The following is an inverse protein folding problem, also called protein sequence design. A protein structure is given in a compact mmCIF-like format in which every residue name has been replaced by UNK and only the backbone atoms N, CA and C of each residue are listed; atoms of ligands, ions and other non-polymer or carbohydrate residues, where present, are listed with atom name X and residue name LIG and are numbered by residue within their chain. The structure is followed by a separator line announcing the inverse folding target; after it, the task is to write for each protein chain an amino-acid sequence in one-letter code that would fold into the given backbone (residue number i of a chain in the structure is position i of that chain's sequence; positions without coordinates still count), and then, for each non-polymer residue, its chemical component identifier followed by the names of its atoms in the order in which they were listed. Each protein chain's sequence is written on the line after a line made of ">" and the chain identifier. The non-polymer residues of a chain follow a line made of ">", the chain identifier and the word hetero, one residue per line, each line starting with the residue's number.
data_IF_714248920688
#
_entry.id   IF_714248920688
#
_cell.length_a   1.000
_cell.length_b   1.000
_cell.length_c   1.000
_cell.angle_alpha   90.00
_cell.angle_beta   90.00
_cell.angle_gamma   90.00
#
_symmetry.space_group_name_H-M   'P 1'
#
loop_
_entity.id
_entity.type
_entity.pdbx_description
1 polymer ?
#
# COMPACT_ATOMS: atom_id res chain seq x y z
N UNK A 1 4.12 6.52 2.85
CA UNK A 1 3.17 5.09 3.18
C UNK A 1 1.83 6.08 3.71
N UNK A 2 1.64 6.22 4.82
CA UNK A 2 0.36 7.25 5.75
C UNK A 2 -0.35 7.79 5.02
N UNK A 3 0.01 8.79 4.34
CA UNK A 3 0.10 10.33 3.27
C UNK A 3 -0.50 9.75 1.98
N UNK A 4 -0.26 8.58 1.42
CA UNK A 4 -0.48 7.40 0.26
C UNK A 4 -1.98 6.84 0.47
N UNK A 5 -1.80 6.88 1.70
CA UNK A 5 -3.60 5.68 1.91
C UNK A 5 -4.28 6.63 2.33
N UNK A 6 -4.30 7.59 2.85
CA UNK A 6 -5.09 8.50 2.88
C UNK A 6 -5.96 9.23 1.46
N UNK A 7 -5.14 9.52 0.88
CA UNK A 7 -5.20 10.43 -0.79
C UNK A 7 -5.86 8.81 -1.62
N UNK A 8 -5.59 7.77 -1.41
CA UNK A 8 -6.03 6.78 -1.58
C UNK A 8 -7.72 6.47 -1.65
N UNK A 9 -7.86 6.59 -0.48
CA UNK A 9 -8.91 6.61 0.41
C UNK A 9 -9.91 7.80 -0.27
N UNK A 10 -9.25 9.31 0.12
CA UNK A 10 -9.99 10.12 -0.64
C UNK A 10 -10.55 10.15 -1.71
N UNK A 11 -9.10 10.06 -2.73
CA UNK A 11 -9.58 9.24 -4.35
C UNK A 11 -10.92 8.68 -5.00
N UNK A 12 -10.96 7.23 -3.80
CA UNK A 12 -11.92 6.03 -4.05
C UNK A 12 -13.46 6.47 -3.48
N UNK A 13 -13.40 7.53 -2.55
CA UNK A 13 -14.71 8.16 -1.53
C UNK A 13 -14.92 9.37 -2.87
N UNK A 14 -14.07 10.25 -2.86
CA UNK A 14 -14.71 11.18 -4.42
C UNK A 14 -15.38 10.52 -5.60
N UNK A 15 -14.60 9.22 -6.02
CA UNK A 15 -15.24 8.71 -7.35
C UNK A 15 -16.25 7.97 -7.14
N UNK A 16 -16.67 7.58 -5.93
CA UNK A 16 -17.95 7.05 -5.23
C UNK A 16 -18.86 7.97 -4.94
N UNK A 17 -18.70 8.74 -4.57
CA UNK A 17 -20.21 10.08 -4.22
C UNK A 17 -20.53 11.01 -5.54
N UNK A 18 -19.41 11.51 -6.53
CA UNK A 18 -19.15 12.24 -7.04
C UNK A 18 -18.62 12.14 -8.61
N UNK A 19 -20.22 11.73 -9.11
CA UNK A 19 -20.04 11.27 -10.63
C UNK A 19 -18.66 12.81 -11.54
N UNK A 20 -18.31 13.28 -10.43
CA UNK A 20 -17.30 13.93 -11.41
C UNK A 20 -16.28 13.19 -12.35
N UNK A 21 -15.60 13.81 -13.11
CA UNK A 21 -14.88 13.50 -14.37
C UNK A 21 -13.90 12.95 -13.95
N UNK A 22 -13.52 11.47 -14.37
CA UNK A 22 -12.15 10.27 -13.72
C UNK A 22 -11.16 10.80 -13.66
N UNK A 23 -10.97 11.42 -14.41
CA UNK A 23 -9.10 12.21 -14.70
C UNK A 23 -8.40 12.53 -13.50
N UNK A 24 -9.65 13.51 -12.64
CA UNK A 24 -9.18 14.12 -11.46
C UNK A 24 -8.83 13.05 -10.42
N UNK A 25 -10.17 11.99 -10.48
CA UNK A 25 -9.81 10.87 -8.87
C UNK A 25 -8.39 10.26 -9.34
N UNK A 26 -8.09 9.91 -10.83
CA UNK A 26 -7.16 8.90 -11.22
C UNK A 26 -5.46 9.26 -11.06
N UNK A 27 -5.60 10.77 -11.44
CA UNK A 27 -4.23 11.57 -10.88
C UNK A 27 -4.11 11.56 -9.28
N UNK A 28 -4.66 11.79 -8.75
CA UNK A 28 -4.77 11.50 -6.80
C UNK A 28 -4.35 9.93 -6.80
N UNK A 29 -5.23 9.28 -7.31
CA UNK A 29 -5.09 7.77 -7.15
C UNK A 29 -3.77 7.19 -7.13
N UNK A 30 -3.08 8.13 -8.66
CA UNK A 30 -1.65 7.80 -9.15
C UNK A 30 -0.90 8.52 -8.16
N UNK A 31 -0.73 9.59 -7.40
CA UNK A 31 -0.04 10.13 -6.74
C UNK A 31 0.11 9.45 -5.44
N UNK A 32 -0.90 8.56 -4.81
CA UNK A 32 -1.01 8.16 -3.48
C UNK A 32 -0.54 6.72 -3.83
N UNK A 33 -0.82 6.17 -5.15
CA UNK A 33 -0.02 4.75 -5.40
C UNK A 33 1.46 4.87 -5.23
N UNK A 34 2.52 5.88 -6.21
CA UNK A 34 3.25 5.84 -6.28
C UNK A 34 4.02 5.82 -4.86
N UNK A 35 3.82 6.82 -4.06
CA UNK A 35 4.13 6.62 -2.91
C UNK A 35 4.21 5.68 -1.80
N UNK A 36 3.30 4.91 -2.36
CA UNK A 36 2.94 3.36 -1.60
C UNK A 36 3.81 2.79 -2.30
N UNK A 37 3.99 2.53 -3.52
CA UNK A 37 5.10 1.16 -4.16
C UNK A 37 6.49 1.87 -3.36
N UNK A 38 7.01 3.21 -3.72
CA UNK A 38 8.08 3.68 -3.52
C UNK A 38 8.83 3.18 -2.54
N UNK A 39 7.25 3.34 -1.02
CA UNK A 39 8.12 2.80 0.34
C UNK A 39 8.22 1.23 0.78
N UNK A 40 7.32 0.61 -0.27
CA UNK A 40 7.38 -0.58 0.15
C UNK A 40 8.47 -1.74 -0.29
N UNK A 41 9.21 -1.17 -1.71
CA UNK A 41 9.89 -2.19 -2.07
C UNK A 41 11.56 -1.98 -0.96
N UNK A 42 11.95 -0.89 -0.43
CA UNK A 42 12.79 -0.44 -0.01
C UNK A 42 12.73 -1.24 1.51
N UNK A 43 11.25 -1.72 2.09
CA UNK A 43 11.40 -2.42 3.08
C UNK A 43 11.72 -4.01 2.91
N UNK A 44 11.75 -4.40 1.98
CA UNK A 44 11.99 -5.67 2.13
C UNK A 44 14.11 -5.56 2.12
N UNK A 45 14.24 -4.89 1.79
CA UNK A 45 15.99 -5.17 1.80
C UNK A 45 16.19 -4.31 3.61
N UNK A 46 15.46 -4.13 4.01
CA UNK A 46 15.53 -3.38 5.51
C UNK A 46 15.81 -4.56 6.63
N UNK A 47 14.80 -5.37 6.13
CA UNK A 47 14.49 -6.75 7.04
C UNK A 47 15.75 -8.24 6.81
N UNK A 48 16.01 -8.28 5.55
CA UNK A 48 16.55 -8.82 5.05
C UNK A 48 17.70 -9.12 5.07
N UNK A 49 18.99 -10.38 5.20
CA UNK A 49 20.30 -10.32 5.59
C UNK A 49 20.91 -9.69 3.60
N UNK A 50 21.76 -9.46 3.57
CA UNK A 50 22.66 -8.92 2.09
C UNK A 50 22.60 -10.44 1.36
N UNK A 51 22.81 -11.32 2.26
CA UNK A 51 23.36 -12.64 1.76
C UNK A 51 22.44 -13.20 0.95
N UNK A 52 20.94 -12.89 1.15
CA UNK A 52 19.48 -13.77 0.73
C UNK A 52 19.00 -12.47 -0.12
N UNK A 53 19.19 -11.26 -0.43
CA UNK A 53 18.32 -10.73 -0.98
C UNK A 53 18.20 -10.98 -2.06
N UNK A 54 18.73 -11.50 -3.17
CA UNK A 54 18.39 -12.18 -4.45
C UNK A 54 16.85 -13.24 -4.21
N UNK A 55 17.05 -14.05 -3.61
CA UNK A 55 16.48 -15.15 -3.28
C UNK A 55 14.87 -14.16 -2.79
N UNK A 56 14.95 -13.35 -1.54
CA UNK A 56 14.15 -12.82 -1.11
C UNK A 56 13.12 -12.02 -1.93
N UNK A 57 13.86 -11.23 -2.65
CA UNK A 57 13.04 -10.14 -3.48
C UNK A 57 12.27 -11.00 -4.78
N UNK A 58 12.75 -12.05 -5.25
CA UNK A 58 12.13 -12.96 -6.23
C UNK A 58 11.03 -13.21 -5.93
N UNK A 59 10.75 -13.74 -4.44
CA UNK A 59 9.59 -14.60 -3.71
C UNK A 59 8.51 -13.35 -3.66
N UNK A 60 9.15 -12.14 -3.14
CA UNK A 60 8.36 -10.90 -2.68
C UNK A 60 7.47 -10.40 -3.87
N UNK A 61 8.62 -10.44 -4.92
CA UNK A 61 7.34 -9.93 -6.71
C UNK A 61 6.87 -11.19 -7.19
N UNK A 62 7.43 -12.37 -7.45
CA UNK A 62 6.39 -13.44 -7.39
C UNK A 62 5.03 -13.38 -6.61
N UNK A 63 5.46 -13.11 -4.96
CA UNK A 63 3.70 -13.20 -4.28
C UNK A 63 2.83 -12.03 -5.26
N UNK A 64 3.25 -10.55 -5.42
CA UNK A 64 3.13 -9.48 -5.86
C UNK A 64 2.14 -9.70 -6.86
N UNK A 65 2.90 -10.31 -7.82
CA UNK A 65 2.51 -10.76 -9.41
C UNK A 65 1.15 -11.29 -9.10
N UNK A 66 1.55 -12.83 -8.38
CA UNK A 66 0.03 -13.24 -8.24
C UNK A 66 -1.00 -12.79 -7.53
N UNK A 67 -0.86 -11.81 -6.22
CA UNK A 67 -2.23 -11.19 -6.09
C UNK A 67 -3.05 -10.42 -7.26
N UNK A 68 -1.72 -9.19 -7.65
CA UNK A 68 -2.41 -8.82 -8.87
C UNK A 68 -3.30 -9.40 -9.73
N UNK A 69 -2.52 -10.22 -10.81
CA UNK A 69 -3.25 -11.51 -11.48
C UNK A 69 -4.99 -12.13 -10.68
N UNK A 70 -4.75 -12.18 -9.37
CA UNK A 70 -6.14 -12.86 -8.28
C UNK A 70 -6.81 -11.70 -8.93
N UNK A 71 -6.79 -10.12 -8.33
CA UNK A 71 -7.06 -8.67 -8.21
C UNK A 71 -8.00 -8.57 -9.58
N UNK A 72 -6.95 -8.55 -10.77
CA UNK A 72 -7.61 -8.28 -11.81
C UNK A 72 -8.55 -9.31 -12.00
N UNK A 73 -8.43 -11.06 -11.81
CA UNK A 73 -9.97 -11.23 -12.22
C UNK A 73 -11.09 -10.88 -11.49
N UNK A 74 -10.90 -11.17 -10.28
CA UNK A 74 -12.33 -10.62 -9.23
C UNK A 74 -12.84 -9.38 -9.99
N UNK A 75 -11.73 -8.60 -10.22
CA UNK A 75 -12.45 -6.88 -11.02
C UNK A 75 -13.24 -7.33 -11.96
N UNK A 76 -12.75 -7.86 -12.76
CA UNK A 76 -13.37 -8.29 -13.99
C UNK A 76 -14.54 -8.87 -14.20
N UNK A 77 -14.53 -9.84 -13.10
CA UNK A 77 -15.95 -10.42 -12.32
C UNK A 77 -17.05 -10.09 -12.03
N UNK A 78 -16.77 -9.10 -11.33
CA UNK A 78 -17.72 -7.88 -10.46
C UNK A 78 -18.16 -6.71 -11.91
N UNK A 79 -17.45 -6.02 -12.72
CA UNK A 79 -17.82 -5.18 -13.21
C UNK A 79 -18.61 -6.22 -14.26
N UNK A 80 -18.37 -6.93 -14.66
CA UNK A 80 -19.20 -7.94 -15.75
C UNK A 80 -20.49 -8.71 -14.93
N UNK A 81 -20.36 -8.47 -13.72
CA UNK A 81 -21.67 -8.75 -13.21
C UNK A 81 -23.05 -7.70 -12.35
N UNK A 82 -22.10 -7.39 -11.74
CA UNK A 82 -22.88 -6.28 -10.53
C UNK A 82 -22.48 -4.70 -10.86
N UNK A 83 -21.61 -4.56 -12.04
CA UNK A 83 -21.66 -2.92 -12.39
C UNK A 83 -20.65 -2.53 -11.70
N UNK A 84 -20.02 -1.43 -12.20
CA UNK A 84 -18.99 -0.32 -11.74
C UNK A 84 -19.10 0.39 -10.32
N UNK A 85 -19.98 0.88 -9.82
CA UNK A 85 -20.88 0.61 -8.50
C UNK A 85 -20.04 0.09 -7.25
N UNK A 86 -20.57 -1.51 -7.35
CA UNK A 86 -20.06 -2.52 -6.40
C UNK A 86 -17.97 -2.74 -6.53
N UNK A 87 -17.83 -2.27 -7.35
CA UNK A 87 -16.35 -2.60 -8.00
C UNK A 87 -15.68 -1.35 -7.07
N UNK A 88 -16.06 0.06 -7.36
CA UNK A 88 -15.74 0.72 -6.58
C UNK A 88 -15.78 0.84 -4.79
N UNK A 89 -17.13 -0.11 -4.32
CA UNK A 89 -17.31 -0.81 -3.09
C UNK A 89 -15.98 -1.53 -2.83
N UNK A 90 -16.13 -2.41 -3.44
CA UNK A 90 -14.59 -3.30 -3.40
C UNK A 90 -13.97 -3.06 -2.97
N UNK A 91 -13.19 -1.46 -3.92
CA UNK A 91 -12.15 -1.12 -2.99
C UNK A 91 -11.70 -0.11 -2.59
N UNK A 92 -12.71 0.44 -1.79
CA UNK A 92 -12.69 1.32 -0.72
C UNK A 92 -12.84 0.17 0.38
N UNK A 93 -13.37 -0.47 0.07
CA UNK A 93 -13.77 -1.65 1.62
C UNK A 93 -11.47 -2.32 1.78
N UNK A 94 -11.03 -2.54 0.45
CA UNK A 94 -9.65 -3.32 0.51
C UNK A 94 -8.99 -2.04 1.14
N UNK A 95 -9.15 -0.52 0.96
CA UNK A 95 -8.27 0.67 1.06
C UNK A 95 -8.33 0.97 2.79
N UNK A 96 -9.58 0.48 2.89
CA UNK A 96 -9.75 1.03 5.01
C UNK A 96 -9.38 -0.31 5.27
N UNK A 97 -9.65 -1.14 4.96
CA UNK A 97 -8.96 -2.68 5.96
C UNK A 97 -7.19 -2.63 5.89
N UNK A 98 -6.34 -2.29 4.07
CA UNK A 98 -5.21 -1.72 4.36
C UNK A 98 -4.75 -0.45 5.81
N UNK A 99 -5.76 0.70 5.84
CA UNK A 99 -5.27 1.50 6.69
C UNK A 99 -5.53 0.95 8.34
N UNK A 100 -6.30 0.50 8.56
CA UNK A 100 -6.78 -0.28 9.45
C UNK A 100 -5.56 -1.30 10.02
N UNK A 101 -4.64 -2.22 9.07
CA UNK A 101 -3.24 -2.66 9.52
C UNK A 101 -2.05 -1.81 9.17
N UNK A 102 -1.87 -1.00 8.56
CA UNK A 102 -1.26 0.39 8.82
C UNK A 102 -0.94 1.01 10.24
N UNK A 103 -2.50 1.14 10.45
CA UNK A 103 -2.53 1.79 11.81
C UNK A 103 -2.02 0.52 13.08
N UNK A 104 -2.00 -0.53 12.98
CA UNK A 104 -1.90 -1.35 13.51
C UNK A 104 -0.41 -1.88 13.81
N UNK A 105 0.33 -1.57 12.65
CA UNK A 105 1.71 -1.74 12.54
C UNK A 105 2.48 -0.79 12.82
N UNK A 106 2.05 0.76 12.93
CA UNK A 106 2.18 1.78 13.13
C UNK A 106 2.08 1.98 15.06
N UNK A 107 1.26 1.21 15.50
CA UNK A 107 1.20 1.39 16.84
C UNK A 107 1.98 0.28 17.37
N UNK A 108 2.48 -0.64 16.58
CA UNK A 108 3.42 -1.87 16.92
C UNK A 108 4.73 -1.68 16.80
N UNK A 109 5.01 -0.93 15.94
CA UNK A 109 6.47 -0.29 15.98
C UNK A 109 6.10 1.33 17.10
N UNK A 110 5.75 1.81 17.16
CA UNK A 110 6.07 2.52 18.49
C UNK A 110 5.57 2.14 19.78
N UNK A 111 5.07 0.95 20.45
CA UNK A 111 5.43 0.17 21.49
C UNK A 111 6.64 -0.88 21.40
N UNK A 112 6.93 -1.14 20.16
CA UNK A 112 8.39 -1.50 19.71
C UNK A 112 9.52 -1.08 20.50
N UNK A 113 9.34 -0.08 20.66
CA UNK A 113 10.96 0.56 20.61
C UNK A 113 11.43 1.61 19.49
N UNK A 114 10.90 2.01 18.34
CA UNK A 114 11.74 2.96 17.19
C UNK A 114 12.94 1.78 16.77
N UNK A 115 12.60 0.73 16.80
CA UNK A 115 13.93 -0.01 16.06
C UNK A 115 13.66 0.20 14.23
N UNK A 116 13.20 0.48 13.91
CA UNK A 116 13.07 1.11 12.45
C UNK A 116 12.95 2.88 12.13
N UNK A 117 12.21 3.16 13.01
CA UNK A 117 12.25 4.97 12.84
C UNK A 117 13.44 5.75 13.64
N UNK A 118 14.77 5.31 13.46
CA UNK A 118 16.02 6.28 14.00
C UNK A 118 16.87 7.19 12.96
N UNK A 119 16.42 8.47 13.67
CA UNK A 119 16.86 9.80 12.78
C UNK A 119 18.36 9.39 12.81
N UNK A 120 18.73 9.36 11.46
CA UNK A 120 20.61 9.48 11.34
C UNK A 120 21.22 10.07 12.83
N UNK A 121 20.40 10.91 13.64
CA UNK A 121 21.19 11.28 14.91
C UNK A 121 21.37 10.11 15.72
N UNK A 122 20.31 9.56 16.01
CA UNK A 122 20.24 8.41 16.65
C UNK A 122 20.89 7.29 16.34
N UNK A 123 21.20 6.90 15.24
CA UNK A 123 21.43 5.49 14.49
C UNK A 123 23.48 5.90 14.44
N UNK A 124 23.74 6.77 14.77
CA UNK A 124 25.56 7.39 14.58
C UNK A 124 25.58 7.43 16.39
N UNK A 125 24.51 7.14 17.41
CA UNK A 125 24.45 7.07 18.97
C UNK A 125 25.18 5.88 19.16
N UNK A 126 24.13 4.53 18.23
CA UNK A 126 24.59 3.56 19.21
C UNK A 126 25.88 2.91 18.36
N UNK A 127 26.57 3.38 17.61
CA UNK A 127 27.93 2.84 16.61
C UNK A 127 28.85 3.06 17.42
N UNK A 128 28.61 4.07 19.18
CA UNK A 128 30.20 4.16 19.85
C UNK A 128 29.79 3.04 20.98
#
# INVERSE_FOLDING_TARGET
>A
MLTGLFLSLASHLLLTFTFVEPYACTVLLGLGYSLVVTTWQPLVTYVIAPSHLGTAFGIAFTINSACQAVNAYITGYIVDNMGYFVLEVFFIMCTTWSIVFTLLLYLRDASSGKTLNLTIKERSRKTK
#
